data_IF_982513357334
#
_entry.id   IF_982513357334
#
_cell.length_a   1.000
_cell.length_b   1.000
_cell.length_c   1.000
_cell.angle_alpha   90.00
_cell.angle_beta   90.00
_cell.angle_gamma   90.00
#
_symmetry.space_group_name_H-M   'P 1'
#
loop_
_entity.id
_entity.type
_entity.pdbx_description
1 polymer ?
#
# COMPACT_ATOMS: atom_id res chain seq x y z
N UNK A 1 -26.02 28.24 -19.94
CA UNK A 1 -24.88 28.07 -20.07
C UNK A 1 -24.22 26.48 -19.86
N UNK A 2 -24.07 26.06 -20.80
CA UNK A 2 -23.81 24.14 -21.08
C UNK A 2 -22.36 24.29 -20.93
N UNK A 3 -21.83 23.40 -19.59
CA UNK A 3 -20.55 22.74 -19.67
C UNK A 3 -20.03 21.52 -19.75
N UNK A 4 -19.90 21.40 -20.62
CA UNK A 4 -19.81 20.17 -21.45
C UNK A 4 -19.20 18.96 -20.73
N UNK A 5 -19.93 17.77 -20.34
CA UNK A 5 -19.44 16.72 -19.75
C UNK A 5 -18.32 16.02 -21.33
N UNK A 6 -17.45 15.45 -20.71
CA UNK A 6 -16.11 14.91 -21.75
C UNK A 6 -15.77 13.54 -21.11
N UNK A 7 -16.84 12.67 -21.49
CA UNK A 7 -16.09 10.54 -21.67
C UNK A 7 -14.89 11.12 -21.92
N UNK A 8 -14.16 10.20 -21.77
CA UNK A 8 -12.97 9.28 -22.01
C UNK A 8 -13.19 8.00 -21.25
N UNK A 9 -14.09 7.40 -22.01
CA UNK A 9 -13.48 6.17 -23.29
C UNK A 9 -12.23 6.09 -23.01
N UNK A 10 -12.85 3.98 -22.72
CA UNK A 10 -12.16 3.16 -23.12
C UNK A 10 -10.82 3.15 -22.90
N UNK A 11 -9.95 2.46 -22.06
CA UNK A 11 -8.52 1.61 -22.36
C UNK A 11 -8.76 -0.42 -21.67
N UNK A 12 -9.19 -0.29 -23.01
CA UNK A 12 -8.76 -2.09 -23.07
C UNK A 12 -7.86 -2.42 -23.59
N UNK A 13 -6.79 -2.51 -22.63
CA UNK A 13 -5.15 -3.35 -22.74
C UNK A 13 -5.62 -4.60 -22.17
N UNK A 14 -5.73 -6.10 -23.27
CA UNK A 14 -5.50 -7.24 -23.65
C UNK A 14 -3.80 -7.17 -23.28
N UNK A 15 -3.70 -7.43 -21.95
CA UNK A 15 -2.28 -7.74 -21.20
C UNK A 15 -2.06 -9.09 -21.66
N UNK A 16 -1.49 -9.79 -22.12
CA UNK A 16 -1.26 -10.95 -22.37
C UNK A 16 -0.26 -11.66 -20.50
N UNK A 17 -1.52 -11.98 -19.30
CA UNK A 17 -1.00 -12.93 -18.55
C UNK A 17 -0.10 -13.40 -17.87
N UNK A 18 1.26 -13.00 -18.33
CA UNK A 18 2.57 -14.02 -18.71
C UNK A 18 3.50 -13.42 -17.72
N UNK A 19 3.40 -13.56 -16.48
CA UNK A 19 4.00 -13.94 -15.20
C UNK A 19 3.42 -13.44 -13.93
N UNK A 20 2.88 -14.73 -13.04
CA UNK A 20 2.85 -14.18 -11.95
C UNK A 20 4.23 -14.02 -11.56
N UNK A 21 4.49 -12.93 -10.71
CA UNK A 21 5.68 -12.54 -10.05
C UNK A 21 5.66 -12.98 -9.10
N UNK A 22 6.89 -14.68 -9.07
CA UNK A 22 6.73 -15.62 -8.36
C UNK A 22 8.11 -15.19 -7.16
N UNK A 23 8.02 -14.10 -7.27
CA UNK A 23 9.34 -13.41 -6.22
C UNK A 23 8.62 -12.43 -5.35
N UNK A 24 8.75 -12.35 -4.40
CA UNK A 24 8.12 -10.87 -3.04
C UNK A 24 9.02 -9.89 -3.62
N UNK A 25 9.77 -10.10 -3.92
CA UNK A 25 10.65 -8.80 -4.58
C UNK A 25 10.26 -7.87 -5.98
N UNK A 26 9.74 -8.72 -6.55
CA UNK A 26 9.35 -8.46 -8.14
C UNK A 26 7.83 -8.29 -7.76
N UNK A 27 7.21 -8.60 -6.88
CA UNK A 27 5.76 -7.78 -6.32
C UNK A 27 6.25 -6.66 -5.67
N UNK A 28 7.09 -6.82 -4.37
CA UNK A 28 6.92 -5.14 -4.25
C UNK A 28 7.76 -4.59 -5.54
N UNK A 29 8.37 -4.38 -6.17
CA UNK A 29 8.89 -3.44 -7.05
C UNK A 29 8.16 -2.72 -7.44
N UNK A 30 6.84 -3.68 -8.24
CA UNK A 30 5.98 -3.44 -9.08
C UNK A 30 5.24 -2.56 -8.26
N UNK A 31 4.82 -2.90 -7.30
CA UNK A 31 4.40 -1.62 -6.74
C UNK A 31 4.25 -0.70 -6.10
N UNK A 32 5.73 -0.30 -5.35
CA UNK A 32 6.40 0.21 -4.65
C UNK A 32 7.84 1.48 -5.40
N UNK A 33 8.00 0.72 -7.05
CA UNK A 33 8.76 1.67 -7.32
C UNK A 33 8.56 2.39 -8.66
N UNK A 34 7.96 3.59 -8.21
CA UNK A 34 6.91 4.80 -9.02
C UNK A 34 7.71 4.95 -10.30
N UNK A 35 8.72 5.37 -10.06
CA UNK A 35 9.17 6.11 -11.20
C UNK A 35 10.33 4.62 -12.23
N UNK A 36 10.34 3.12 -11.51
CA UNK A 36 10.92 1.98 -12.21
C UNK A 36 12.60 2.15 -12.75
N UNK A 37 13.10 2.87 -11.36
CA UNK A 37 14.18 2.82 -11.57
C UNK A 37 14.98 1.51 -10.88
N UNK A 38 14.36 0.73 -10.42
CA UNK A 38 14.86 -0.45 -9.69
C UNK A 38 15.04 -0.31 -8.20
N UNK A 39 14.64 1.13 -8.15
CA UNK A 39 15.07 1.24 -6.33
C UNK A 39 13.45 2.08 -5.74
N UNK A 40 13.05 1.15 -4.83
CA UNK A 40 12.05 2.16 -4.03
C UNK A 40 12.17 2.71 -2.72
N UNK A 41 12.54 3.92 -2.83
CA UNK A 41 13.15 5.21 -2.09
C UNK A 41 11.94 5.36 -0.66
N UNK A 42 12.06 5.73 0.41
CA UNK A 42 11.49 6.35 1.04
C UNK A 42 10.38 7.62 0.84
N UNK A 43 10.64 7.98 -0.13
CA UNK A 43 9.88 9.31 -1.03
C UNK A 43 8.59 8.94 -1.38
N UNK A 44 9.05 7.49 -2.77
CA UNK A 44 8.31 7.30 -3.50
C UNK A 44 7.28 5.93 -2.28
N UNK A 45 7.64 5.23 -1.01
CA UNK A 45 6.71 5.26 -0.15
C UNK A 45 5.96 5.84 0.42
N UNK A 46 6.19 7.19 0.68
CA UNK A 46 5.46 7.70 1.63
C UNK A 46 4.60 8.42 0.42
N UNK A 47 4.73 8.88 -0.80
CA UNK A 47 3.91 9.51 -1.74
C UNK A 47 2.97 8.45 -1.87
N UNK A 48 3.06 7.21 -2.27
CA UNK A 48 1.90 6.19 -1.94
C UNK A 48 0.66 5.83 -1.04
N UNK A 49 1.66 6.13 0.37
CA UNK A 49 1.27 6.07 1.69
C UNK A 49 0.43 7.21 2.03
N UNK A 50 0.59 8.48 1.30
CA UNK A 50 -0.11 10.07 1.45
C UNK A 50 -1.37 9.60 0.50
N UNK A 51 -1.75 9.24 -0.47
CA UNK A 51 -2.16 8.94 -1.21
C UNK A 51 -3.38 8.07 -1.25
N UNK A 52 -2.91 7.05 -0.12
CA UNK A 52 -3.63 6.07 0.49
C UNK A 52 -4.45 7.15 1.27
N UNK A 53 -3.56 7.44 2.24
CA UNK A 53 -4.03 7.90 3.59
C UNK A 53 -5.43 8.87 3.02
N UNK A 54 -5.42 9.70 1.92
CA UNK A 54 -6.16 10.63 1.42
C UNK A 54 -7.31 10.00 0.58
N UNK A 55 -7.19 9.16 0.39
CA UNK A 55 -8.23 7.84 -0.15
C UNK A 55 -9.35 7.21 1.14
N UNK A 56 -8.95 7.18 1.83
CA UNK A 56 -9.11 6.97 3.21
C UNK A 56 -9.99 8.09 3.98
N UNK A 57 -9.65 9.86 3.84
CA UNK A 57 -10.02 10.54 4.94
C UNK A 57 -11.07 11.57 3.97
N UNK A 58 -12.25 10.70 4.08
CA UNK A 58 -13.28 11.25 2.99
C UNK A 58 -14.12 12.23 3.50
N UNK A 59 -13.73 12.75 4.86
CA UNK A 59 -14.39 14.32 4.98
C UNK A 59 -12.85 15.47 5.08
N UNK A 60 -11.29 14.89 4.69
CA UNK A 60 -10.51 15.43 4.09
C UNK A 60 -10.20 16.61 5.35
N UNK A 61 -10.72 15.97 6.57
CA UNK A 61 -9.82 16.35 7.74
C UNK A 61 -8.60 16.62 8.58
N UNK A 62 -7.66 15.58 7.78
CA UNK A 62 -6.79 15.03 7.89
C UNK A 62 -6.26 14.16 8.97
N UNK A 63 -7.23 13.24 9.56
CA UNK A 63 -7.01 12.37 10.45
C UNK A 63 -7.88 11.12 9.75
N UNK A 64 -7.51 9.84 10.14
CA UNK A 64 -9.12 8.71 9.93
C UNK A 64 -9.47 8.68 11.21
N UNK A 65 -10.62 8.51 11.08
CA UNK A 65 -11.19 8.01 12.54
C UNK A 65 -11.81 6.94 12.45
N UNK A 66 -12.96 6.23 13.31
CA UNK A 66 -13.59 5.21 13.74
C UNK A 66 -14.52 5.28 12.54
N UNK A 67 -15.34 5.97 11.93
CA UNK A 67 -16.23 5.88 11.57
C UNK A 67 -15.67 6.13 10.17
N UNK A 68 -14.98 6.60 9.62
CA UNK A 68 -14.24 5.92 8.55
C UNK A 68 -13.43 4.55 8.38
N UNK A 69 -12.67 4.31 9.24
CA UNK A 69 -12.11 3.13 9.37
C UNK A 69 -13.24 2.08 9.47
N UNK A 70 -14.31 2.29 9.90
CA UNK A 70 -15.59 0.86 9.56
C UNK A 70 -15.92 0.64 8.37
N UNK A 71 -16.01 1.93 7.37
CA UNK A 71 -16.46 2.19 6.29
C UNK A 71 -15.49 1.27 5.62
N UNK A 72 -14.48 1.33 5.54
CA UNK A 72 -12.97 0.82 5.22
C UNK A 72 -12.71 -0.58 5.46
N UNK A 73 -13.22 -0.86 6.67
CA UNK A 73 -12.76 -2.28 7.42
C UNK A 73 -13.86 -3.23 6.87
N UNK A 74 -15.50 -2.97 6.46
CA UNK A 74 -16.67 -3.33 5.66
C UNK A 74 -16.16 -3.32 4.24
N UNK A 75 -16.04 -2.57 3.50
CA UNK A 75 -15.56 -2.68 2.36
C UNK A 75 -14.14 -3.73 1.81
N UNK A 76 -13.13 -3.14 2.87
CA UNK A 76 -12.28 -4.29 2.77
C UNK A 76 -12.37 -6.73 3.32
N UNK A 77 -13.54 -6.46 4.07
CA UNK A 77 -14.14 -7.59 4.75
C UNK A 77 -14.55 -7.96 3.12
N UNK A 78 -15.65 -7.37 2.64
CA UNK A 78 -16.22 -7.81 1.56
C UNK A 78 -15.21 -7.92 -0.04
N UNK A 79 -14.18 -7.20 -0.31
CA UNK A 79 -13.38 -7.21 -0.93
C UNK A 79 -12.48 -8.72 -0.47
N UNK A 80 -11.76 -9.31 0.76
CA UNK A 80 -11.43 -10.17 0.85
C UNK A 80 -12.43 -11.43 0.83
N UNK A 81 -13.70 -10.95 1.28
CA UNK A 81 -14.88 -12.44 1.39
C UNK A 81 -14.75 -12.90 -0.42
N UNK A 82 -14.70 -11.86 -1.54
CA UNK A 82 -14.34 -12.44 -2.95
C UNK A 82 -13.35 -13.29 -3.19
N UNK A 83 -12.37 -13.24 -2.14
CA UNK A 83 -11.30 -14.36 -2.92
C UNK A 83 -10.81 -15.92 -1.76
N UNK A 84 -10.55 -16.87 -2.39
CA UNK A 84 -10.45 -17.83 -1.75
C UNK A 84 -8.85 -18.61 -1.53
N UNK A 85 -8.96 -19.33 -0.51
CA UNK A 85 -7.32 -19.85 -0.98
C UNK A 85 -6.23 -19.15 -0.51
N UNK A 86 -5.11 -19.26 -0.97
CA UNK A 86 -3.65 -18.76 -0.70
C UNK A 86 -4.05 -17.08 -0.53
N UNK A 87 -5.05 -16.78 -1.50
CA UNK A 87 -5.12 -15.47 -2.18
C UNK A 87 -5.80 -14.49 -0.97
N UNK A 88 -6.67 -14.84 -0.24
CA UNK A 88 -7.40 -14.68 0.83
C UNK A 88 -6.93 -14.60 1.99
N UNK A 89 -5.82 -15.43 2.71
CA UNK A 89 -5.00 -14.73 3.34
C UNK A 89 -3.76 -14.21 3.12
N UNK A 90 -3.34 -14.22 1.95
CA UNK A 90 -2.51 -12.63 1.21
C UNK A 90 -3.49 -11.26 1.64
N UNK A 91 -5.07 -11.06 1.19
CA UNK A 91 -5.37 -10.18 1.44
C UNK A 91 -5.90 -9.54 2.68
N UNK A 92 -5.97 -10.94 3.61
CA UNK A 92 -6.22 -11.24 4.73
C UNK A 92 -5.23 -10.16 5.68
N UNK A 93 -3.95 -10.31 5.51
CA UNK A 93 -3.09 -10.07 5.95
C UNK A 93 -3.12 -8.26 6.02
N UNK A 94 -2.75 -7.94 4.51
CA UNK A 94 -2.86 -6.39 3.90
C UNK A 94 -4.31 -5.93 4.48
N UNK A 95 -5.27 -6.95 4.94
CA UNK A 95 -6.66 -6.24 5.70
C UNK A 95 -5.99 -5.63 7.13
N UNK A 96 -5.17 -6.52 7.71
CA UNK A 96 -5.04 -6.58 9.17
C UNK A 96 -3.77 -5.40 9.00
N UNK A 97 -3.00 -5.16 8.64
CA UNK A 97 -1.67 -4.41 8.46
C UNK A 97 -2.19 -2.81 8.27
N UNK A 98 -3.92 -2.50 7.73
CA UNK A 98 -4.26 -1.51 7.93
C UNK A 98 -5.44 -0.96 8.84
N UNK A 99 -6.02 -1.95 9.50
CA UNK A 99 -6.75 -1.66 10.94
C UNK A 99 -6.11 -0.82 11.47
N UNK A 100 -6.82 0.17 12.30
CA UNK A 100 -6.46 1.11 13.20
C UNK A 100 -5.93 0.74 14.13
N UNK A 101 -6.15 -0.43 14.63
CA UNK A 101 -4.96 -1.10 15.74
C UNK A 101 -3.84 -1.06 15.33
N UNK A 102 -3.45 -1.37 14.19
CA UNK A 102 -2.20 -1.07 13.84
C UNK A 102 -1.32 -0.21 13.30
N UNK A 103 -2.22 0.67 13.23
CA UNK A 103 -1.27 2.07 12.49
C UNK A 103 -2.07 3.32 13.63
N UNK A 104 -2.89 3.23 14.71
CA UNK A 104 -3.08 3.87 15.60
C UNK A 104 -1.86 3.88 16.83
N UNK A 105 -0.55 4.70 16.34
CA UNK A 105 0.49 4.63 17.44
C UNK A 105 0.42 5.35 18.83
N UNK A 106 -0.41 6.39 19.26
CA UNK A 106 -0.89 6.79 20.40
C UNK A 106 -2.11 6.28 20.96
N UNK A 107 -3.08 5.57 20.46
CA UNK A 107 -4.35 4.91 21.35
C UNK A 107 -5.46 5.56 21.14
N UNK A 108 -4.93 7.53 20.57
CA UNK A 108 -6.11 8.17 20.45
C UNK A 108 -7.42 7.52 19.54
N UNK A 109 -7.42 6.67 19.25
CA UNK A 109 -8.62 6.19 18.02
C UNK A 109 -8.99 7.49 16.75
N UNK A 110 -7.41 8.03 16.32
CA UNK A 110 -7.63 8.77 15.12
C UNK A 110 -6.18 7.95 14.93
N UNK A 111 -6.36 8.29 13.20
CA UNK A 111 -4.64 7.99 13.01
C UNK A 111 -4.38 9.21 11.89
N UNK A 112 -3.53 10.03 12.51
CA UNK A 112 -2.73 10.61 11.53
C UNK A 112 -2.11 10.81 10.25
N UNK A 113 -1.75 11.62 9.27
CA UNK A 113 -0.52 11.21 8.34
C UNK A 113 0.29 11.14 9.24
N UNK A 114 1.05 11.76 10.35
CA UNK A 114 2.06 11.74 10.66
C UNK A 114 2.51 10.15 11.46
N UNK A 115 1.38 9.86 11.65
CA UNK A 115 0.92 8.03 12.37
C UNK A 115 1.22 7.15 10.88
N UNK A 116 0.80 7.67 10.35
CA UNK A 116 0.78 6.70 9.26
C UNK A 116 1.97 6.99 8.29
N UNK A 117 2.62 7.91 8.31
CA UNK A 117 4.16 7.74 7.22
C UNK A 117 4.97 7.23 8.61
N UNK A 118 5.31 7.72 10.00
CA UNK A 118 5.90 6.99 10.62
C UNK A 118 5.80 5.36 10.61
N UNK A 119 5.09 4.74 10.39
CA UNK A 119 5.19 3.01 10.44
C UNK A 119 5.76 2.84 8.81
N UNK A 120 5.21 3.93 8.03
CA UNK A 120 6.33 3.51 6.72
C UNK A 120 7.90 3.50 6.79
N UNK A 121 7.96 4.54 7.67
CA UNK A 121 10.04 4.98 8.04
C UNK A 121 10.46 3.84 8.47
N UNK A 122 9.49 3.40 9.67
CA UNK A 122 10.04 2.12 10.52
C UNK A 122 9.97 0.51 9.08
N UNK A 123 8.81 0.69 8.60
CA UNK A 123 9.34 -0.73 7.57
C UNK A 123 10.09 -0.44 6.35
N UNK A 124 10.29 1.00 6.04
CA UNK A 124 11.01 1.16 5.17
C UNK A 124 12.84 0.82 5.94
N UNK A 125 12.94 0.74 6.85
CA UNK A 125 14.19 0.41 7.75
C UNK A 125 14.27 -1.06 8.04
N UNK A 126 13.03 -1.57 7.95
CA UNK A 126 13.35 -3.19 8.07
C UNK A 126 13.66 -4.17 6.63
N UNK A 127 12.86 -3.32 5.84
CA UNK A 127 13.35 -4.13 4.02
C UNK A 127 14.33 -3.32 3.69
N UNK A 128 14.99 -2.47 3.87
CA UNK A 128 16.42 -2.27 3.60
C UNK A 128 17.58 -2.50 4.28
N UNK A 129 18.14 -3.64 4.07
CA UNK A 129 18.63 -4.32 5.06
C UNK A 129 20.40 -4.49 4.42
N UNK A 130 20.69 -3.63 3.08
CA UNK A 130 22.27 -3.58 2.85
C UNK A 130 22.40 -2.12 3.30
N UNK A 131 21.09 -0.86 3.74
CA UNK A 131 21.62 0.02 4.42
C UNK A 131 21.66 0.98 3.02
N UNK A 132 21.59 1.18 1.88
CA UNK A 132 21.99 1.64 0.68
C UNK A 132 20.84 2.88 0.51
N UNK A 133 20.08 2.96 1.29
CA UNK A 133 18.79 3.86 1.48
C UNK A 133 17.81 4.22 0.07
N UNK A 134 17.35 2.37 -0.31
CA UNK A 134 16.81 2.16 -0.93
C UNK A 134 16.40 0.41 -1.21
N UNK A 135 15.08 0.10 -1.17
CA UNK A 135 14.24 -1.11 -0.92
C UNK A 135 14.75 -1.67 -2.41
N UNK A 136 15.98 -2.69 -2.89
CA UNK A 136 16.34 -3.19 -4.06
C UNK A 136 15.47 -4.51 -3.73
N UNK A 137 15.97 -5.48 -5.01
CA UNK A 137 15.79 -6.41 -5.55
C UNK A 137 16.74 -7.23 -3.94
N UNK A 138 17.53 -6.68 -4.26
CA UNK A 138 19.08 -7.51 -3.34
C UNK A 138 18.61 -7.78 -1.88
N UNK A 139 17.65 -6.75 -1.26
CA UNK A 139 17.04 -6.66 0.27
C UNK A 139 16.33 -7.88 0.49
N UNK A 140 15.91 -8.13 -0.44
CA UNK A 140 15.04 -9.58 -0.92
C UNK A 140 15.82 -10.65 -0.71
N UNK A 141 16.94 -10.48 -1.07
CA UNK A 141 17.54 -12.14 -1.25
C UNK A 141 18.12 -12.23 0.00
N UNK A 142 18.21 -13.38 0.34
CA UNK A 142 18.96 -13.95 1.39
C UNK A 142 20.11 -13.68 1.45
N UNK A 143 20.89 -12.80 2.64
CA UNK A 143 22.54 -12.87 2.02
C UNK A 143 22.67 -14.18 2.32
N UNK A 144 23.60 -14.16 1.28
CA UNK A 144 25.07 -15.45 1.25
C UNK A 144 25.56 -15.24 2.76
N UNK A 145 25.91 -16.22 3.50
CA UNK A 145 26.05 -16.72 4.82
C UNK A 145 27.47 -16.32 4.38
N UNK A 146 28.60 -15.70 5.00
CA UNK A 146 30.23 -15.49 4.90
C UNK A 146 30.14 -16.05 6.28
#
# INVERSE_FOLDING_TARGET
MTKSLSLIAALLVSLPMAARAENPAEQFMSTWDLDGNGTATLAELEEMRADVFTSFDANEDGVLDLEEHAVFDEARANDVAGYEGKRREQMQKMADGMRMEATDANGDQQVTLAEFQSSTVKWFTQLDKNGDGGITMEDFAMKPAQ
#
